data_IF_443450880236
#
_entry.id   IF_443450880236
#
_cell.length_a   1.000
_cell.length_b   1.000
_cell.length_c   1.000
_cell.angle_alpha   90.00
_cell.angle_beta   90.00
_cell.angle_gamma   90.00
#
_symmetry.space_group_name_H-M   'P 1'
#
loop_
_entity.id
_entity.type
_entity.pdbx_description
1 polymer ?
#
# COMPACT_ATOMS: atom_id res chain seq x y z
N UNK A 1 9.28 -31.60 -32.07
CA UNK A 1 8.31 -30.38 -32.01
C UNK A 1 7.97 -30.40 -30.52
N UNK A 2 8.91 -29.20 -30.31
CA UNK A 2 8.76 -28.52 -28.80
C UNK A 2 7.67 -27.64 -28.83
N UNK A 3 6.54 -27.84 -28.35
CA UNK A 3 5.48 -26.87 -27.45
C UNK A 3 5.92 -25.71 -27.41
N UNK A 4 5.35 -24.19 -27.58
CA UNK A 4 5.79 -23.05 -27.22
C UNK A 4 5.62 -23.00 -25.79
N UNK A 5 6.59 -22.59 -24.95
CA UNK A 5 5.67 -22.46 -23.18
C UNK A 5 4.62 -21.70 -23.37
N UNK A 6 3.64 -22.07 -22.36
CA UNK A 6 2.39 -21.16 -22.30
C UNK A 6 2.88 -20.17 -21.75
N UNK A 7 2.31 -18.43 -22.15
CA UNK A 7 2.11 -17.31 -21.37
C UNK A 7 2.00 -17.36 -20.27
N UNK A 8 3.04 -17.28 -19.36
CA UNK A 8 3.03 -17.26 -17.49
C UNK A 8 2.02 -16.26 -17.33
N UNK A 9 0.67 -16.44 -17.01
CA UNK A 9 -0.46 -15.84 -16.11
C UNK A 9 0.44 -14.69 -15.46
N UNK A 10 0.83 -13.56 -16.01
CA UNK A 10 1.08 -12.28 -15.18
C UNK A 10 0.11 -11.91 -14.60
N UNK A 11 -1.20 -12.84 -13.81
CA UNK A 11 -2.08 -12.62 -12.74
C UNK A 11 -1.52 -12.22 -11.79
N UNK A 12 -0.44 -11.34 -11.71
CA UNK A 12 -0.50 -11.23 -10.26
C UNK A 12 -0.96 -9.90 -10.01
N UNK A 13 -1.94 -9.90 -9.21
CA UNK A 13 -3.13 -9.07 -8.51
C UNK A 13 -2.44 -7.74 -7.97
N UNK A 14 -1.49 -7.31 -8.42
CA UNK A 14 -1.08 -6.05 -8.36
C UNK A 14 -0.08 -5.48 -9.47
N UNK A 15 -0.68 -4.49 -9.81
CA UNK A 15 -0.56 -3.71 -10.88
C UNK A 15 0.85 -2.64 -10.01
N UNK A 16 1.54 -1.64 -10.39
CA UNK A 16 2.18 -0.35 -9.94
C UNK A 16 1.32 0.28 -9.65
N UNK A 17 -0.19 1.13 -10.21
CA UNK A 17 -0.88 1.72 -10.49
C UNK A 17 -1.69 1.22 -9.25
N UNK A 18 -2.43 0.22 -8.92
CA UNK A 18 -3.06 -0.41 -7.86
C UNK A 18 -2.09 -0.28 -6.77
N UNK A 19 -0.80 -1.24 -6.72
CA UNK A 19 0.23 -0.54 -5.29
C UNK A 19 0.26 1.28 -5.20
N UNK A 20 0.23 1.77 -5.95
CA UNK A 20 0.75 3.53 -5.83
C UNK A 20 -0.83 4.05 -5.31
N UNK A 21 -2.05 3.23 -5.73
CA UNK A 21 -3.13 3.89 -5.31
C UNK A 21 -3.37 3.52 -3.62
N UNK A 22 -3.16 2.08 -3.65
CA UNK A 22 -3.01 1.63 -2.20
C UNK A 22 -1.99 2.59 -1.49
N UNK A 23 -0.83 2.87 -1.51
CA UNK A 23 0.08 3.99 -0.93
C UNK A 23 -0.40 5.47 -0.91
N UNK A 24 -0.78 5.88 -1.45
CA UNK A 24 -1.87 7.17 -1.40
C UNK A 24 -3.17 7.32 -0.51
N UNK A 25 -3.69 6.12 -0.66
CA UNK A 25 -4.91 6.19 0.31
C UNK A 25 -4.34 5.86 1.71
N UNK A 26 -3.28 4.94 1.92
CA UNK A 26 -2.54 4.65 3.19
C UNK A 26 -2.00 6.56 3.60
N UNK A 27 -1.22 7.14 2.79
CA UNK A 27 -0.72 8.40 3.15
C UNK A 27 -1.99 9.20 3.91
N UNK A 28 -3.13 9.55 2.93
CA UNK A 28 -3.98 9.84 3.42
C UNK A 28 -4.67 9.48 4.63
N UNK A 29 -4.94 8.40 4.85
CA UNK A 29 -5.21 7.95 6.18
C UNK A 29 -4.20 8.43 7.43
N UNK A 30 -2.97 8.08 7.50
CA UNK A 30 -1.83 8.44 7.77
C UNK A 30 -1.78 10.14 8.70
N UNK A 31 -1.73 10.81 7.44
CA UNK A 31 -2.03 12.18 7.76
C UNK A 31 -3.36 12.88 8.43
N UNK A 32 -4.55 12.21 8.98
CA UNK A 32 -6.12 12.25 9.03
C UNK A 32 -5.75 11.63 11.21
N UNK A 33 -4.29 10.54 11.27
CA UNK A 33 -4.29 10.12 12.36
C UNK A 33 -5.42 9.47 12.77
N UNK A 34 -6.01 8.40 11.55
CA UNK A 34 -7.03 7.30 11.69
C UNK A 34 -5.75 6.62 11.52
N UNK A 35 -6.29 5.12 12.80
CA UNK A 35 -5.82 4.38 13.79
C UNK A 35 -5.83 3.02 12.08
N UNK A 36 -4.51 2.78 12.33
CA UNK A 36 -4.64 1.04 11.25
C UNK A 36 -5.87 0.27 12.13
N UNK A 37 -6.84 -0.09 11.25
CA UNK A 37 -7.75 -0.77 11.91
C UNK A 37 -7.16 -1.82 11.45
N UNK A 38 -6.26 -2.80 12.47
CA UNK A 38 -5.78 -3.92 12.71
C UNK A 38 -6.57 -5.02 12.54
N UNK A 39 -7.71 -4.72 11.74
CA UNK A 39 -8.65 -6.34 11.41
C UNK A 39 -8.12 -7.14 10.57
N UNK A 40 -7.50 -8.02 10.73
CA UNK A 40 -6.64 -9.16 9.98
C UNK A 40 -6.85 -9.16 8.60
N UNK A 41 -6.46 -8.39 8.13
CA UNK A 41 -5.86 -8.50 6.44
C UNK A 41 -4.68 -9.28 6.25
N UNK A 42 -4.90 -10.32 4.94
CA UNK A 42 -3.87 -10.85 4.83
C UNK A 42 -3.19 -10.10 4.36
N UNK A 43 -1.65 -10.36 4.86
CA UNK A 43 -0.45 -9.75 4.22
C UNK A 43 -0.68 -9.82 3.24
N UNK A 44 -1.01 -9.20 2.21
CA UNK A 44 -0.62 -8.67 0.75
C UNK A 44 0.24 -7.71 -0.06
N UNK A 45 0.45 -7.74 -1.14
CA UNK A 45 1.67 -6.60 -1.27
C UNK A 45 0.80 -5.37 -1.48
N UNK A 46 -0.59 -5.46 -1.61
CA UNK A 46 -1.45 -3.90 -1.81
C UNK A 46 -1.48 -3.54 -0.40
N UNK A 47 -1.56 -4.16 0.76
CA UNK A 47 -1.88 -4.16 2.40
C UNK A 47 -0.44 -3.71 2.48
N UNK A 48 0.56 -3.92 2.50
CA UNK A 48 2.35 -3.52 2.36
C UNK A 48 2.13 -2.09 1.84
N UNK A 49 1.51 -2.21 1.01
CA UNK A 49 2.19 -0.68 -0.02
C UNK A 49 1.08 0.42 0.75
N UNK A 50 -0.22 -0.06 1.31
CA UNK A 50 -1.27 0.99 1.87
C UNK A 50 -0.17 1.23 3.57
N UNK A 51 -0.23 0.17 3.92
CA UNK A 51 0.42 0.59 5.37
C UNK A 51 2.20 1.50 5.59
N UNK A 52 2.89 1.07 4.37
CA UNK A 52 3.85 1.78 4.52
C UNK A 52 3.55 3.93 3.80
N UNK A 53 2.31 3.67 3.39
CA UNK A 53 1.82 4.90 2.98
C UNK A 53 1.16 5.63 4.22
N UNK A 54 0.65 4.61 5.04
CA UNK A 54 0.09 5.14 6.12
C UNK A 54 1.24 5.71 7.22
N UNK A 55 2.56 4.87 7.07
CA UNK A 55 3.66 5.05 8.23
C UNK A 55 4.30 6.66 8.07
N UNK A 56 4.24 7.14 6.63
CA UNK A 56 4.78 8.24 6.05
C UNK A 56 3.71 9.57 6.41
N UNK A 57 2.43 9.25 5.85
CA UNK A 57 1.55 10.23 6.38
C UNK A 57 1.55 10.71 7.66
N UNK A 58 1.61 9.80 8.88
CA UNK A 58 1.40 9.80 9.97
C UNK A 58 2.84 10.74 10.64
N UNK A 59 3.93 9.89 9.70
CA UNK A 59 5.44 10.79 10.63
C UNK A 59 4.81 11.96 10.03
N UNK A 60 4.59 12.51 8.65
CA UNK A 60 4.54 13.60 8.22
C UNK A 60 3.47 14.38 9.15
N UNK A 61 2.31 13.84 9.29
CA UNK A 61 1.34 14.57 10.90
C UNK A 61 1.96 15.04 11.76
N UNK A 62 2.93 14.07 12.63
CA UNK A 62 3.78 14.38 13.19
C UNK A 62 4.84 15.24 13.60
N UNK A 63 5.17 15.73 12.34
CA UNK A 63 6.80 16.49 11.72
C UNK A 63 5.41 18.19 12.21
N UNK A 64 4.45 18.05 11.24
CA UNK A 64 3.71 19.35 10.97
C UNK A 64 3.16 19.61 12.59
N UNK A 65 2.41 18.61 13.29
CA UNK A 65 2.30 18.97 15.03
C UNK A 65 3.38 19.87 15.51
N UNK A 66 4.67 19.29 15.46
CA UNK A 66 5.72 19.32 16.35
C UNK A 66 5.85 20.84 16.24
N UNK A 67 5.98 21.39 14.62
CA UNK A 67 6.40 22.38 14.14
C UNK A 67 5.66 23.60 14.76
N UNK A 68 4.32 23.58 14.50
CA UNK A 68 3.31 24.31 15.31
C UNK A 68 3.44 25.00 17.10
#
# INVERSE_FOLDING_TARGET
MDAPPSPVSDDRHWSLESLNKAYQRGYMAGLTGQSVTAQRQPADVLTAAWEAGWVDGHEQMLRQQRSA
#
